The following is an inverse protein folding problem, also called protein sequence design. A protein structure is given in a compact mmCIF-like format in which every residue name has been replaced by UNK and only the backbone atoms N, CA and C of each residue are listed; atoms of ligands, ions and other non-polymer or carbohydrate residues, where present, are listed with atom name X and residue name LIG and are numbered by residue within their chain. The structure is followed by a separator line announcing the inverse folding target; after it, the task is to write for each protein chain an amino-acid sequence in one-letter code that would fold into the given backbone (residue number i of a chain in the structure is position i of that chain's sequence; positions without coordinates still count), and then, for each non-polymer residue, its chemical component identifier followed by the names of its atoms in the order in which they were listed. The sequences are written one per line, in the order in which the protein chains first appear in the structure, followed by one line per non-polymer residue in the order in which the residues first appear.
data_IF_717408301150
#
_entry.id   IF_717408301150
#
_cell.length_a   1.000
_cell.length_b   1.000
_cell.length_c   1.000
_cell.angle_alpha   90.00
_cell.angle_beta   90.00
_cell.angle_gamma   90.00
#
_symmetry.space_group_name_H-M   'P 1'
#
loop_
_entity.id
_entity.type
_entity.pdbx_description
1 polymer ?
#
# COMPACT_ATOMS: atom_id res chain seq x y z
N UNK A 1 14.43 -1.18 -50.66
CA UNK A 1 15.52 -2.24 -49.81
C UNK A 1 15.76 -1.41 -48.96
N UNK A 2 15.89 -2.31 -47.35
CA UNK A 2 15.71 -3.44 -47.36
C UNK A 2 14.98 -4.06 -46.44
N UNK A 3 14.04 -5.02 -46.86
CA UNK A 3 13.21 -5.57 -46.21
C UNK A 3 13.73 -6.84 -45.03
N UNK A 4 13.42 -6.41 -43.91
CA UNK A 4 13.63 -7.91 -42.63
C UNK A 4 12.48 -8.25 -42.05
N UNK A 5 11.61 -9.21 -42.98
CA UNK A 5 10.99 -10.01 -42.51
C UNK A 5 11.26 -10.98 -41.07
N UNK A 6 10.44 -10.54 -39.82
CA UNK A 6 10.32 -11.69 -38.92
C UNK A 6 9.06 -11.55 -38.04
N UNK A 7 7.72 -12.71 -38.99
CA UNK A 7 7.08 -12.84 -38.21
C UNK A 7 7.18 -13.81 -37.31
N UNK A 8 7.15 -14.20 -36.34
CA UNK A 8 6.69 -15.38 -35.99
C UNK A 8 6.33 -15.39 -33.86
N UNK A 9 5.17 -15.60 -33.66
CA UNK A 9 4.45 -16.02 -32.24
C UNK A 9 4.21 -15.10 -31.12
N UNK A 10 3.14 -14.92 -31.24
CA UNK A 10 2.29 -13.67 -29.74
C UNK A 10 0.93 -14.08 -30.04
N UNK A 11 0.35 -15.13 -29.21
CA UNK A 11 -1.24 -15.52 -28.93
C UNK A 11 -1.64 -13.64 -28.69
N UNK A 12 -2.64 -14.13 -29.44
CA UNK A 12 -4.02 -13.26 -29.50
C UNK A 12 -3.83 -12.89 -28.13
N UNK A 13 -4.11 -11.71 -27.54
CA UNK A 13 -3.54 -11.72 -25.99
C UNK A 13 -5.20 -10.90 -25.54
N UNK A 14 -6.05 -12.18 -25.79
CA UNK A 14 -7.31 -11.55 -25.39
C UNK A 14 -7.77 -10.93 -24.39
N UNK A 15 -6.61 -10.33 -23.76
CA UNK A 15 -6.91 -9.48 -22.46
C UNK A 15 -7.74 -7.76 -22.90
N UNK A 16 -8.55 -7.42 -21.86
CA UNK A 16 -9.27 -6.36 -22.65
C UNK A 16 -8.28 -5.22 -22.50
N UNK A 17 -7.16 -5.19 -21.98
CA UNK A 17 -6.07 -4.66 -21.81
C UNK A 17 -5.50 -4.10 -23.40
N UNK A 18 -4.96 -5.05 -23.88
CA UNK A 18 -4.46 -4.41 -25.55
C UNK A 18 -5.82 -3.76 -26.40
N UNK A 19 -7.09 -4.58 -26.38
CA UNK A 19 -7.94 -4.25 -27.25
C UNK A 19 -8.08 -2.49 -26.51
N UNK A 20 -8.04 -2.11 -25.45
CA UNK A 20 -8.43 -0.60 -24.70
C UNK A 20 -7.50 -0.64 -25.72
N UNK A 21 -6.03 -0.11 -25.55
CA UNK A 21 -5.08 0.38 -26.17
C UNK A 21 -4.82 0.39 -27.61
N UNK A 22 -5.39 -0.71 -27.97
CA UNK A 22 -5.44 -0.64 -29.41
C UNK A 22 -6.76 0.25 -29.97
N UNK A 23 -7.86 0.25 -29.76
CA UNK A 23 -9.04 1.20 -29.57
C UNK A 23 -8.70 2.69 -29.57
N UNK A 24 -7.43 3.11 -28.36
CA UNK A 24 -6.68 4.62 -28.64
C UNK A 24 -6.12 4.77 -29.04
N UNK A 25 -4.94 4.32 -29.94
CA UNK A 25 -4.28 4.22 -30.49
C UNK A 25 -4.88 4.19 -32.04
N UNK A 26 -5.65 3.28 -32.41
CA UNK A 26 -6.17 3.60 -33.59
C UNK A 26 -7.35 4.33 -34.00
N UNK A 27 -7.35 4.95 -33.08
CA UNK A 27 -8.90 5.79 -33.55
C UNK A 27 -8.49 7.54 -33.41
N UNK A 28 -6.92 7.76 -33.88
CA UNK A 28 -6.45 8.90 -34.13
C UNK A 28 -6.62 8.77 -35.92
N UNK A 29 -6.73 9.99 -36.54
CA UNK A 29 -5.90 10.50 -38.24
C UNK A 29 -5.09 10.09 -38.00
N UNK A 30 -4.48 9.71 -39.21
CA UNK A 30 -2.83 9.86 -39.71
C UNK A 30 -2.15 10.88 -39.03
N UNK A 31 -0.93 10.90 -38.52
CA UNK A 31 -0.21 12.06 -37.91
C UNK A 31 -0.76 12.82 -36.57
N UNK A 32 -2.45 12.48 -35.85
CA UNK A 32 -2.81 13.40 -35.05
C UNK A 32 -2.46 12.66 -33.52
N UNK A 33 -2.63 13.67 -32.75
CA UNK A 33 -2.46 12.79 -31.36
C UNK A 33 -3.61 11.91 -31.12
N UNK A 34 -3.37 10.96 -30.23
CA UNK A 34 -4.41 9.75 -30.46
C UNK A 34 -5.49 9.68 -29.03
N UNK A 35 -4.51 10.12 -27.87
CA UNK A 35 -5.07 10.53 -26.85
C UNK A 35 -4.43 12.24 -26.16
N UNK A 36 -5.01 12.66 -25.96
CA UNK A 36 -5.35 14.17 -25.54
C UNK A 36 -4.89 14.63 -24.71
N UNK A 37 -3.82 14.00 -23.82
CA UNK A 37 -3.59 13.99 -22.39
C UNK A 37 -2.22 13.63 -22.21
N UNK A 38 -1.48 14.43 -21.29
CA UNK A 38 -0.04 14.58 -20.98
C UNK A 38 -0.05 15.41 -19.54
N UNK A 39 1.00 15.19 -19.15
CA UNK A 39 1.76 16.22 -18.04
C UNK A 39 2.88 16.51 -18.32
N UNK A 40 3.72 17.83 -17.98
CA UNK A 40 5.02 17.98 -18.83
C UNK A 40 5.93 17.15 -17.92
N UNK A 41 5.81 16.32 -16.32
CA UNK A 41 6.84 15.07 -15.59
C UNK A 41 6.49 13.89 -16.47
N UNK A 42 5.47 13.79 -17.26
CA UNK A 42 5.01 12.16 -17.36
C UNK A 42 6.19 11.47 -18.45
N UNK A 43 6.73 10.27 -18.00
CA UNK A 43 7.60 9.58 -17.98
C UNK A 43 8.71 10.08 -18.01
N UNK A 44 9.02 10.95 -16.60
CA UNK A 44 10.23 12.03 -16.43
C UNK A 44 11.66 10.78 -16.26
N UNK A 45 12.74 10.98 -16.56
CA UNK A 45 13.95 10.01 -16.65
C UNK A 45 14.41 9.41 -15.10
N UNK A 46 14.63 10.48 -14.06
CA UNK A 46 14.91 10.41 -13.24
C UNK A 46 13.87 9.51 -12.20
N UNK A 47 12.67 9.44 -12.79
CA UNK A 47 11.31 8.69 -11.85
C UNK A 47 11.26 7.41 -12.21
N UNK A 48 11.63 7.17 -13.68
CA UNK A 48 11.49 6.08 -14.56
C UNK A 48 12.85 4.95 -13.28
N UNK A 49 14.04 5.74 -13.69
CA UNK A 49 15.42 5.02 -13.19
C UNK A 49 15.00 5.01 -11.48
N UNK A 50 14.90 5.53 -10.68
CA UNK A 50 14.19 5.11 -9.52
C UNK A 50 13.21 4.22 -9.32
N UNK A 51 12.15 4.19 -10.01
CA UNK A 51 10.93 3.17 -10.18
C UNK A 51 11.51 1.69 -10.49
N UNK A 52 12.32 1.88 -11.72
CA UNK A 52 13.09 0.67 -12.21
C UNK A 52 14.31 0.03 -11.07
N UNK A 53 14.89 0.83 -10.63
CA UNK A 53 16.03 0.30 -9.44
C UNK A 53 14.99 -0.21 -8.31
N UNK A 54 13.59 -0.05 -8.13
CA UNK A 54 13.26 -0.21 -7.16
C UNK A 54 12.02 -1.64 -7.41
N UNK A 55 11.90 -1.78 -8.50
CA UNK A 55 10.91 -3.31 -9.14
C UNK A 55 12.57 -4.66 -8.81
N UNK A 56 13.77 -3.42 -9.23
CA UNK A 56 15.07 -4.46 -9.38
C UNK A 56 15.44 -5.36 -7.89
N UNK A 57 15.34 -4.10 -6.64
CA UNK A 57 15.44 -4.62 -5.54
C UNK A 57 14.44 -5.58 -4.96
N UNK A 58 12.83 -4.95 -5.22
CA UNK A 58 11.60 -6.01 -4.89
C UNK A 58 12.03 -7.71 -5.27
N UNK A 59 12.33 -7.74 -6.12
CA UNK A 59 12.88 -8.59 -7.22
C UNK A 59 13.79 -9.69 -6.43
N UNK A 60 14.92 -8.85 -6.30
CA UNK A 60 16.72 -9.36 -5.69
C UNK A 60 16.18 -9.98 -4.31
N UNK A 61 15.23 -9.11 -3.57
CA UNK A 61 15.20 -9.26 -1.72
C UNK A 61 14.16 -10.11 -1.65
N UNK A 62 13.35 -11.06 -2.63
CA UNK A 62 12.49 -11.56 -2.90
C UNK A 62 11.20 -10.87 -1.45
N UNK A 63 10.68 -9.63 -1.83
CA UNK A 63 10.00 -8.52 -0.28
C UNK A 63 8.78 -9.11 -0.54
N UNK A 64 7.94 -9.37 -1.74
CA UNK A 64 6.80 -10.14 -2.13
C UNK A 64 6.34 -11.28 -1.56
N UNK A 65 7.13 -12.32 -1.56
CA UNK A 65 7.57 -13.24 -0.91
C UNK A 65 7.44 -12.99 0.42
N UNK A 66 8.63 -12.25 1.19
CA UNK A 66 9.14 -11.84 2.98
C UNK A 66 7.47 -11.15 3.20
N UNK A 67 6.80 -10.12 2.40
CA UNK A 67 5.39 -10.21 2.77
C UNK A 67 4.56 -10.86 3.18
N UNK A 68 4.52 -12.02 2.33
CA UNK A 68 3.35 -12.99 2.39
C UNK A 68 3.34 -14.06 3.50
N UNK A 69 4.83 -14.50 3.61
CA UNK A 69 5.25 -15.32 4.52
C UNK A 69 5.06 -14.76 5.96
N UNK A 70 5.37 -12.90 6.03
CA UNK A 70 4.77 -12.19 7.69
C UNK A 70 3.48 -12.00 7.83
N UNK A 71 2.74 -12.71 6.73
CA UNK A 71 0.88 -11.68 7.06
C UNK A 71 0.57 -12.44 7.94
N UNK A 72 0.54 -13.72 8.08
CA UNK A 72 0.16 -14.43 9.10
C UNK A 72 0.40 -14.00 10.72
N UNK A 73 1.90 -13.77 11.08
CA UNK A 73 1.80 -12.78 12.44
C UNK A 73 1.66 -11.58 12.35
N UNK A 74 1.35 -10.42 11.22
CA UNK A 74 0.83 -9.41 11.19
C UNK A 74 -0.42 -9.17 11.96
N UNK A 75 -1.29 -10.71 10.97
CA UNK A 75 -2.89 -10.61 11.71
C UNK A 75 -2.96 -11.07 12.84
N UNK A 76 -2.23 -12.05 13.73
CA UNK A 76 -2.49 -12.39 14.54
C UNK A 76 -1.99 -10.99 15.35
N UNK A 77 -1.19 -10.63 15.16
CA UNK A 77 -0.73 -9.11 16.67
C UNK A 77 -1.35 -8.09 16.31
N UNK A 78 -2.32 -7.79 14.97
CA UNK A 78 -2.92 -7.05 15.13
C UNK A 78 -4.38 -7.50 15.88
N UNK A 79 -4.80 -8.70 15.43
CA UNK A 79 -6.06 -9.39 16.05
C UNK A 79 -5.91 -9.49 17.60
N UNK A 80 -4.74 -9.55 18.20
CA UNK A 80 -4.38 -9.87 19.74
C UNK A 80 -5.36 -8.10 20.48
N UNK A 81 -5.10 -7.45 19.23
CA UNK A 81 -5.74 -5.97 20.44
C UNK A 81 -7.13 -6.14 20.53
N UNK A 82 -8.01 -6.68 19.82
CA UNK A 82 -9.47 -7.22 20.11
C UNK A 82 -9.86 -7.37 21.56
N UNK A 83 -10.58 -7.21 22.32
CA UNK A 83 -11.31 -6.88 23.49
C UNK A 83 -10.02 -5.34 24.05
N UNK A 84 -9.21 -4.93 23.49
CA UNK A 84 -8.69 -3.80 23.97
C UNK A 84 -9.49 -2.21 24.33
N UNK A 85 -9.31 -1.17 25.01
CA UNK A 85 -10.27 -0.32 25.63
C UNK A 85 -10.34 0.61 23.90
N UNK A 86 -11.48 0.50 23.70
CA UNK A 86 -12.25 1.34 22.48
C UNK A 86 -11.80 0.72 21.69
N UNK A 87 -11.57 -0.16 21.31
CA UNK A 87 -11.58 -1.17 19.96
C UNK A 87 -12.48 -1.64 19.86
N UNK A 88 -13.28 -1.10 18.64
CA UNK A 88 -14.65 -1.45 17.82
C UNK A 88 -14.29 -2.53 16.81
N UNK A 89 -13.66 -2.09 15.80
CA UNK A 89 -13.47 -2.98 14.47
C UNK A 89 -11.83 -3.05 14.65
N UNK A 90 -11.34 -4.50 13.68
CA UNK A 90 -10.18 -4.95 12.95
C UNK A 90 -10.11 -5.77 11.96
N UNK A 91 -9.71 -5.22 11.29
CA UNK A 91 -9.44 -5.59 9.49
C UNK A 91 -8.01 -5.44 9.19
N UNK A 92 -7.84 -6.83 8.78
CA UNK A 92 -6.38 -6.79 7.77
C UNK A 92 -6.48 -7.37 6.59
N UNK A 93 -5.86 -7.49 5.46
CA UNK A 93 -5.24 -7.66 4.49
C UNK A 93 -3.67 -7.39 3.84
N UNK A 94 -3.13 -8.74 4.08
CA UNK A 94 -1.21 -8.87 4.10
C UNK A 94 -0.83 -8.22 4.98
N UNK A 95 0.04 -7.16 4.83
CA UNK A 95 0.74 -6.37 5.81
C UNK A 95 -0.18 -5.18 6.23
N UNK A 96 -1.03 -4.96 6.09
CA UNK A 96 -2.41 -3.60 6.09
C UNK A 96 -3.56 -3.93 6.56
N UNK A 97 -3.13 -3.02 8.08
CA UNK A 97 -4.52 -3.24 8.95
C UNK A 97 -4.98 -2.06 8.57
N UNK A 98 -6.30 -2.00 9.56
CA UNK A 98 -7.27 -0.76 10.02
C UNK A 98 -7.68 -1.36 11.52
N UNK A 99 -7.42 -0.10 12.72
CA UNK A 99 -8.26 -0.36 13.99
C UNK A 99 -8.98 0.39 14.12
N UNK A 100 -10.42 0.72 14.24
CA UNK A 100 -11.37 1.22 14.57
C UNK A 100 -11.45 1.33 15.28
N UNK A 101 -11.30 2.85 16.27
CA UNK A 101 -11.64 3.24 18.10
C UNK A 101 -13.29 3.91 17.63
N UNK A 102 -13.93 3.51 18.87
CA UNK A 102 -14.85 4.11 19.46
C UNK A 102 -14.70 5.65 19.15
N UNK A 103 -15.52 6.34 18.77
CA UNK A 103 -15.71 8.07 18.65
C UNK A 103 -15.69 8.39 19.90
N UNK A 104 -15.19 9.62 20.48
CA UNK A 104 -15.80 10.27 21.55
C UNK A 104 -16.72 11.14 21.14
N UNK A 105 -17.58 11.61 22.44
CA UNK A 105 -19.00 12.06 21.67
C UNK A 105 -18.47 13.67 21.06
N UNK A 106 -18.94 14.31 20.30
CA UNK A 106 -18.69 15.17 19.55
C UNK A 106 -17.47 15.06 18.99
N UNK A 107 -16.68 14.75 18.72
CA UNK A 107 -15.03 14.46 18.73
C UNK A 107 -14.76 13.15 18.01
N UNK A 108 -15.18 12.81 16.88
CA UNK A 108 -14.77 12.10 15.70
C UNK A 108 -13.07 12.20 15.32
N UNK A 109 -12.39 11.27 15.42
CA UNK A 109 -10.76 10.95 16.13
C UNK A 109 -10.24 11.67 17.04
N UNK A 110 -10.64 12.49 17.69
CA UNK A 110 -9.90 12.67 18.87
C UNK A 110 -8.99 11.80 19.72
N UNK A 111 -9.39 10.47 19.83
CA UNK A 111 -9.14 9.47 20.11
C UNK A 111 -7.91 8.75 19.86
N UNK A 112 -7.95 8.35 18.32
CA UNK A 112 -7.31 8.10 17.24
C UNK A 112 -5.57 8.89 17.41
N UNK A 113 -6.18 10.37 17.32
CA UNK A 113 -4.94 11.85 17.38
C UNK A 113 -4.51 11.43 18.78
N UNK A 114 -4.80 10.92 19.59
CA UNK A 114 -4.37 10.96 21.08
C UNK A 114 -3.13 9.70 21.27
N UNK A 115 -4.20 8.40 20.72
CA UNK A 115 -3.39 7.21 20.76
C UNK A 115 -1.98 7.46 19.70
N UNK A 116 -2.22 8.46 18.55
CA UNK A 116 -1.41 8.26 17.71
C UNK A 116 0.14 9.16 18.53
N UNK A 117 -0.52 10.06 18.97
CA UNK A 117 0.66 11.08 19.60
C UNK A 117 1.79 10.13 20.75
N UNK A 118 1.05 9.26 21.60
CA UNK A 118 1.39 8.27 22.78
C UNK A 118 2.37 6.97 22.14
N UNK A 119 1.91 6.86 20.12
CA UNK A 119 2.59 6.11 20.07
C UNK A 119 3.74 6.72 19.10
N UNK A 120 3.40 7.54 18.68
CA UNK A 120 4.93 8.52 18.44
C UNK A 120 5.68 9.07 19.51
N UNK A 121 5.66 9.45 21.04
CA UNK A 121 7.10 9.73 21.85
C UNK A 121 6.73 8.43 22.11
N UNK A 122 6.32 6.97 21.70
CA UNK A 122 6.67 5.54 22.06
C UNK A 122 7.83 5.12 21.19
N UNK A 123 8.04 6.03 19.73
CA UNK A 123 9.15 5.70 19.03
C UNK A 123 8.18 5.32 17.70
N UNK A 124 7.16 5.15 17.66
CA UNK A 124 6.26 4.07 16.59
C UNK A 124 5.19 5.26 15.83
N UNK A 125 5.44 5.18 14.72
CA UNK A 125 4.60 6.46 14.15
C UNK A 125 3.67 5.61 13.54
N UNK A 126 2.20 5.55 13.94
CA UNK A 126 1.08 5.15 13.34
C UNK A 126 0.59 6.27 12.12
N UNK A 127 -0.25 5.95 11.53
CA UNK A 127 -1.18 6.84 11.03
C UNK A 127 -2.38 6.84 11.46
N UNK A 128 -3.28 7.97 11.64
CA UNK A 128 -4.81 7.99 11.68
C UNK A 128 -5.51 8.54 10.69
N UNK A 129 -6.88 8.20 10.44
CA UNK A 129 -7.78 8.84 9.65
C UNK A 129 -9.61 8.72 10.28
N UNK A 130 -10.08 9.60 10.70
CA UNK A 130 -11.13 9.68 11.56
C UNK A 130 -10.75 8.53 12.54
N UNK A 131 -11.45 7.91 13.00
CA UNK A 131 -10.97 7.31 14.38
C UNK A 131 -10.42 5.54 13.94
N UNK A 132 -9.94 5.69 12.86
CA UNK A 132 -8.94 4.72 12.48
C UNK A 132 -7.44 4.68 12.65
N UNK A 133 -7.03 3.97 13.16
CA UNK A 133 -5.30 3.69 12.91
C UNK A 133 -5.16 2.75 12.22
N UNK A 134 -3.89 3.25 10.97
CA UNK A 134 -4.35 2.69 9.93
C UNK A 134 -2.36 2.11 9.78
N UNK A 135 -2.04 0.73 9.42
CA UNK A 135 -0.89 0.17 9.78
C UNK A 135 -0.43 -0.49 8.01
N UNK A 136 0.55 -0.02 7.51
CA UNK A 136 1.37 -0.58 6.35
C UNK A 136 2.70 -0.36 6.58
N UNK A 137 3.55 -0.99 7.50
CA UNK A 137 4.75 -1.09 7.72
C UNK A 137 5.52 -1.64 6.24
N UNK A 138 7.12 -0.82 6.58
CA UNK A 138 7.70 -1.44 5.17
C UNK A 138 7.90 -3.03 5.14
N UNK A 139 7.99 -3.34 3.71
CA UNK A 139 8.32 -4.81 2.89
C UNK A 139 9.15 -6.00 3.87
N UNK A 140 10.16 -4.78 4.71
CA UNK A 140 11.24 -4.96 4.89
C UNK A 140 11.50 -5.43 6.81
N UNK A 141 9.86 -4.91 7.44
CA UNK A 141 9.67 -5.15 8.64
C UNK A 141 9.90 -6.72 9.21
N UNK A 142 9.92 -7.51 10.30
CA UNK A 142 10.08 -8.46 11.03
C UNK A 142 9.66 -8.29 11.64
N UNK A 143 9.49 -9.78 12.12
CA UNK A 143 8.25 -10.22 13.52
C UNK A 143 8.29 -9.32 14.92
N UNK A 144 9.66 -9.19 15.25
CA UNK A 144 10.11 -8.48 16.19
C UNK A 144 9.48 -6.88 16.20
N UNK A 145 9.43 -6.25 15.34
CA UNK A 145 9.72 -5.22 14.71
C UNK A 145 7.47 -4.88 14.58
N UNK A 146 7.16 -6.06 14.28
CA UNK A 146 5.64 -5.93 14.52
C UNK A 146 4.78 -6.08 15.54
N UNK A 147 5.79 -7.06 16.80
CA UNK A 147 5.33 -7.18 18.49
C UNK A 147 5.45 -6.05 18.43
N UNK A 148 6.65 -5.01 18.39
CA UNK A 148 6.86 -3.93 18.67
C UNK A 148 5.45 -2.77 18.84
N UNK A 149 5.24 -3.17 16.94
CA UNK A 149 4.35 -1.86 16.58
C UNK A 149 3.00 -1.99 17.29
N UNK A 150 2.53 -3.35 17.81
CA UNK A 150 1.38 -3.53 18.37
C UNK A 150 0.96 -3.62 19.66
N UNK A 151 2.08 -3.85 20.33
CA UNK A 151 2.69 -3.62 21.76
C UNK A 151 2.35 -2.29 22.09
N UNK A 152 3.11 -1.18 21.28
CA UNK A 152 3.27 0.00 21.83
C UNK A 152 1.46 0.60 21.45
N UNK A 153 1.06 0.22 20.82
CA UNK A 153 -0.72 0.47 20.12
C UNK A 153 -1.41 -0.24 21.61
N UNK A 154 -1.45 -1.52 21.92
CA UNK A 154 -1.85 -1.82 23.11
C UNK A 154 -1.73 -1.05 24.12
N UNK A 155 -0.52 -0.28 24.56
CA UNK A 155 0.05 0.19 25.82
C UNK A 155 -0.66 1.85 25.67
N UNK A 156 -0.56 2.45 24.26
CA UNK A 156 -1.25 3.70 24.02
C UNK A 156 -2.51 3.66 24.45
N UNK A 157 -3.04 2.36 24.00
CA UNK A 157 -5.19 2.21 23.85
C UNK A 157 -5.24 2.20 25.59
N UNK A 158 -4.62 1.74 26.29
CA UNK A 158 -4.71 1.89 27.87
C UNK A 158 -4.78 3.33 28.53
N UNK A 159 -3.96 3.76 28.07
CA UNK A 159 -3.81 5.18 28.20
C UNK A 159 -4.54 6.63 27.78
N UNK A 160 -5.49 6.09 27.21
CA UNK A 160 -6.05 7.26 26.53
C UNK A 160 -7.60 7.34 27.34
N UNK A 161 -8.40 8.54 27.00
CA UNK A 161 -9.24 8.15 27.46
C UNK A 161 -10.80 7.57 26.62
#
# INVERSE_FOLDING_TARGET
MAAAHRSRGGTADSTGRRKVHDTVVNSGAENAIEFFHGYTYTAHPAAAAAAIATLDIYKRDRLYERAKDLSGAFEDAVHELHGSAHVKDIRNLGLVAGVELESRAGAPGARAYEVFLKCFEAGVLVRYTGDILAFSPTLIVDEQKIGQIFSTVRDALRNVA
#
